data_IF_565754771077
#
_entry.id   IF_565754771077
#
_cell.length_a   1.000
_cell.length_b   1.000
_cell.length_c   1.000
_cell.angle_alpha   90.00
_cell.angle_beta   90.00
_cell.angle_gamma   90.00
#
_symmetry.space_group_name_H-M   'P 1'
#
loop_
_entity.id
_entity.type
_entity.pdbx_description
1 polymer ?
#
# COMPACT_ATOMS: atom_id res chain seq x y z
N UNK A 1 0.94 -19.24 -13.87
CA UNK A 1 1.04 -18.55 -12.14
C UNK A 1 2.28 -18.50 -11.68
N UNK A 2 2.44 -16.96 -11.34
CA UNK A 2 3.30 -16.51 -10.69
C UNK A 2 3.60 -15.56 -9.41
N UNK A 3 4.01 -15.67 -8.30
CA UNK A 3 3.87 -14.96 -7.34
C UNK A 3 4.86 -14.32 -6.26
N UNK A 4 5.05 -13.65 -5.72
CA UNK A 4 6.09 -12.79 -4.80
C UNK A 4 5.05 -12.86 -3.50
N UNK A 5 5.93 -13.14 -2.35
CA UNK A 5 6.31 -12.42 -1.08
C UNK A 5 6.94 -11.19 -0.53
N UNK A 6 6.36 -10.30 0.02
CA UNK A 6 6.96 -9.48 1.00
C UNK A 6 6.41 -9.01 1.68
N UNK A 7 6.96 -7.74 2.83
CA UNK A 7 6.70 -7.46 4.07
C UNK A 7 5.78 -5.67 4.09
N UNK A 8 4.94 -5.61 4.17
CA UNK A 8 4.26 -4.13 4.11
C UNK A 8 2.94 -4.30 4.70
N UNK A 9 3.17 -2.63 5.59
CA UNK A 9 1.75 -2.65 6.79
C UNK A 9 1.56 -3.42 7.76
N UNK A 10 2.96 -3.70 8.20
CA UNK A 10 3.49 -4.40 9.26
C UNK A 10 3.27 -6.22 9.27
N UNK A 11 2.70 -6.49 8.13
CA UNK A 11 2.53 -8.42 7.97
C UNK A 11 3.30 -8.90 6.90
N UNK A 12 3.06 -10.11 6.67
CA UNK A 12 3.75 -10.93 5.74
C UNK A 12 2.43 -10.61 4.78
N UNK A 13 2.86 -10.36 3.08
CA UNK A 13 2.28 -10.71 2.29
C UNK A 13 2.69 -11.57 1.38
N UNK A 14 1.27 -12.23 0.33
CA UNK A 14 1.97 -12.92 -0.92
C UNK A 14 0.86 -12.31 -1.93
N UNK A 15 1.50 -11.71 -3.59
CA UNK A 15 0.88 -11.85 -4.20
C UNK A 15 1.12 -12.91 -5.15
N UNK A 16 0.03 -13.20 -5.99
CA UNK A 16 -0.04 -14.14 -7.61
C UNK A 16 -0.85 -14.18 -8.56
N UNK A 17 -0.49 -14.07 -9.31
CA UNK A 17 -0.78 -13.74 -10.85
C UNK A 17 -0.74 -15.05 -11.71
N UNK A 18 -1.68 -15.55 -12.14
CA UNK A 18 -1.78 -16.20 -13.56
C UNK A 18 -2.07 -15.15 -14.91
N UNK A 19 -0.86 -15.67 -15.40
CA UNK A 19 -1.03 -14.81 -16.53
C UNK A 19 0.19 -15.58 -17.22
N UNK A 20 -0.12 -15.70 -18.81
CA UNK A 20 0.85 -16.75 -19.47
C UNK A 20 1.81 -15.56 -20.09
N UNK A 21 1.54 -14.00 -20.14
CA UNK A 21 2.31 -12.88 -20.91
C UNK A 21 3.87 -12.50 -20.04
N UNK A 22 4.42 -11.95 -20.36
CA UNK A 22 5.46 -11.91 -19.41
C UNK A 22 5.89 -10.92 -19.17
N UNK A 23 4.98 -9.91 -19.37
CA UNK A 23 4.71 -9.01 -18.20
C UNK A 23 3.81 -9.02 -16.72
N UNK A 24 3.60 -10.76 -16.78
CA UNK A 24 3.01 -10.81 -15.40
C UNK A 24 3.96 -10.43 -14.14
N UNK A 25 5.23 -11.18 -14.18
CA UNK A 25 6.23 -10.84 -13.29
C UNK A 25 6.20 -9.63 -13.16
N UNK A 26 6.93 -8.37 -14.03
CA UNK A 26 6.69 -6.98 -14.60
C UNK A 26 5.66 -6.28 -13.73
N UNK A 27 4.60 -6.96 -13.75
CA UNK A 27 3.60 -6.21 -12.75
C UNK A 27 3.51 -6.71 -11.94
N UNK A 28 3.62 -8.29 -10.72
CA UNK A 28 3.76 -8.82 -9.63
C UNK A 28 4.85 -7.77 -8.97
N UNK A 29 6.08 -7.44 -9.54
CA UNK A 29 6.53 -6.69 -9.04
C UNK A 29 6.97 -5.38 -8.52
N UNK A 30 5.61 -4.80 -9.09
CA UNK A 30 5.33 -3.22 -8.55
C UNK A 30 4.62 -3.07 -7.44
N UNK A 31 3.47 -4.30 -6.67
CA UNK A 31 2.60 -4.53 -6.02
C UNK A 31 3.16 -3.99 -4.53
N UNK A 32 4.73 -4.05 -3.96
CA UNK A 32 4.94 -3.77 -3.18
C UNK A 32 4.99 -2.03 -2.84
N UNK A 33 5.13 -1.97 -4.04
CA UNK A 33 5.61 -0.65 -4.29
C UNK A 33 4.11 0.25 -4.33
N UNK A 34 2.58 0.19 -4.53
CA UNK A 34 1.38 0.27 -4.66
C UNK A 34 1.27 0.23 -2.44
N UNK A 35 1.18 -1.00 -1.83
CA UNK A 35 1.52 -1.06 -0.95
C UNK A 35 2.59 0.42 -0.18
N UNK A 36 3.41 0.67 -0.28
CA UNK A 36 3.88 1.68 0.05
C UNK A 36 3.72 2.80 -0.07
N UNK A 37 2.88 2.83 -1.54
CA UNK A 37 1.89 3.96 -1.55
C UNK A 37 0.78 4.30 -0.59
N UNK A 38 -0.14 3.33 -0.90
CA UNK A 38 -0.91 3.18 0.56
C UNK A 38 -0.43 3.67 2.10
N UNK A 39 0.44 2.80 2.42
CA UNK A 39 1.37 3.00 3.70
C UNK A 39 1.56 4.37 4.13
N UNK A 40 1.69 5.48 3.11
CA UNK A 40 2.14 6.73 3.30
C UNK A 40 0.77 7.28 4.22
N UNK A 41 -0.31 7.09 2.70
CA UNK A 41 -1.84 7.78 3.45
C UNK A 41 -2.91 7.04 4.61
N UNK A 42 -2.49 5.69 4.73
CA UNK A 42 -3.17 5.15 5.35
C UNK A 42 -2.30 4.50 7.24
N UNK A 43 -1.02 5.29 6.90
CA UNK A 43 -0.51 4.93 8.07
C UNK A 43 -0.67 5.39 9.59
N UNK A 44 -1.34 5.06 10.26
CA UNK A 44 -1.69 5.60 11.90
C UNK A 44 -0.27 5.78 12.70
N UNK A 45 0.65 5.28 12.55
CA UNK A 45 1.90 5.82 13.19
C UNK A 45 3.13 6.31 11.81
N UNK A 46 2.77 7.10 10.82
CA UNK A 46 3.57 8.07 10.46
C UNK A 46 2.53 9.71 10.50
N UNK A 47 3.54 10.14 11.25
CA UNK A 47 2.42 11.56 11.51
C UNK A 47 2.04 12.60 10.13
N UNK A 48 2.35 12.15 9.11
CA UNK A 48 2.38 13.10 7.75
C UNK A 48 1.15 12.46 6.92
N UNK A 49 0.44 11.38 7.28
CA UNK A 49 -0.26 10.46 6.91
C UNK A 49 -1.45 10.78 6.85
N UNK A 50 -2.11 10.74 5.35
CA UNK A 50 -3.73 11.78 5.73
C UNK A 50 -4.84 11.16 6.76
N UNK A 51 -4.40 9.61 7.43
CA UNK A 51 -5.50 9.37 8.70
C UNK A 51 -4.88 9.53 9.68
N UNK A 52 -3.41 9.75 9.80
CA UNK A 52 -2.93 10.26 11.05
C UNK A 52 -3.51 12.20 11.67
N UNK A 53 -3.33 12.48 10.20
CA UNK A 53 -4.36 14.22 10.21
C UNK A 53 -5.49 13.90 10.42
N UNK A 54 -5.90 13.43 10.19
CA UNK A 54 -8.27 13.21 10.37
C UNK A 54 -8.18 12.71 11.84
N UNK A 55 -7.43 11.77 12.08
CA UNK A 55 -7.38 11.22 13.55
C UNK A 55 -6.88 12.44 14.55
N UNK A 56 -5.84 13.50 14.11
CA UNK A 56 -5.53 14.48 15.03
C UNK A 56 -6.76 15.73 14.97
N UNK A 57 -7.66 15.90 14.23
CA UNK A 57 -8.28 16.79 13.80
C UNK A 57 -9.77 16.81 14.98
N UNK A 58 -10.17 15.54 15.17
CA UNK A 58 -11.46 14.87 15.86
C UNK A 58 -12.59 14.96 15.53
N UNK A 59 -12.70 14.98 13.82
CA UNK A 59 -13.81 15.04 13.18
C UNK A 59 -13.66 16.38 12.27
N UNK A 60 -13.22 17.24 11.47
CA UNK A 60 -13.50 18.29 10.83
C UNK A 60 -12.69 18.13 9.79
N UNK A 61 -13.23 18.29 9.05
CA UNK A 61 -13.01 17.80 6.94
C UNK A 61 -11.61 18.37 6.81
N UNK A 62 -11.26 17.55 6.29
CA UNK A 62 -9.77 17.66 6.12
C UNK A 62 -9.95 17.34 4.73
N UNK A 63 -9.47 18.77 4.02
CA UNK A 63 -9.29 18.45 2.24
C UNK A 63 -7.93 18.32 1.96
N UNK A 64 -7.40 17.17 1.70
CA UNK A 64 -6.33 17.16 1.24
C UNK A 64 -6.46 17.55 -0.56
N UNK A 65 -5.48 18.44 -0.53
CA UNK A 65 -4.98 19.63 -1.74
C UNK A 65 -4.27 19.23 -3.18
#
# INVERSE_FOLDING_TARGET
MQQITFRAMGCQMMAALDSPLPAAQTLLNQVPGWFETWEQHLSRFRPESELSRVNREGGEQIIST
#
